data_IF_132403746387
#
_entry.id   IF_132403746387
#
_cell.length_a   1.000
_cell.length_b   1.000
_cell.length_c   1.000
_cell.angle_alpha   90.00
_cell.angle_beta   90.00
_cell.angle_gamma   90.00
#
_symmetry.space_group_name_H-M   'P 1'
#
loop_
_entity.id
_entity.type
_entity.pdbx_description
1 polymer ?
#
# COMPACT_ATOMS: atom_id res chain seq x y z
N UNK A 1 8.21 -2.68 -3.72
CA UNK A 1 6.81 -3.74 -3.89
C UNK A 1 6.58 -3.94 -2.11
N UNK A 2 6.42 -2.36 -1.48
CA UNK A 2 5.79 -2.47 0.16
C UNK A 2 4.44 -1.37 -0.23
N UNK A 3 4.67 -0.55 -1.52
CA UNK A 3 3.54 0.52 -1.48
C UNK A 3 2.33 0.16 -2.03
N UNK A 4 2.50 -1.20 -2.88
CA UNK A 4 0.86 -2.03 -3.19
C UNK A 4 0.02 -2.13 -1.42
N UNK A 5 0.62 -2.62 -0.29
CA UNK A 5 -0.19 -3.14 0.71
C UNK A 5 -0.82 -1.58 1.89
N UNK A 6 -0.18 -0.29 1.64
CA UNK A 6 -0.49 0.92 2.40
C UNK A 6 -1.90 1.32 1.96
N UNK A 7 -1.89 1.01 0.27
CA UNK A 7 -3.43 1.69 0.06
C UNK A 7 -4.18 0.83 0.37
N UNK A 8 -4.32 -0.21 1.65
CA UNK A 8 -5.30 -0.65 2.16
C UNK A 8 -6.17 0.09 3.69
N UNK A 9 -6.15 1.40 2.87
CA UNK A 9 -6.61 2.49 3.51
C UNK A 9 -8.33 2.08 3.54
N UNK A 10 -8.80 1.46 2.95
CA UNK A 10 -10.22 0.65 3.41
C UNK A 10 -10.81 -0.76 2.96
N UNK A 11 -10.88 -1.76 3.66
CA UNK A 11 -11.12 -3.16 2.87
C UNK A 11 -12.32 -2.88 1.71
N UNK A 12 -12.24 -3.54 0.96
CA UNK A 12 -12.73 -2.96 -0.52
C UNK A 12 -14.53 -3.57 -0.97
N UNK A 13 -14.99 -4.52 0.62
CA UNK A 13 -16.19 -4.74 1.03
C UNK A 13 -16.75 -3.05 2.16
N UNK A 14 -15.74 -2.22 3.04
CA UNK A 14 -16.53 -1.31 3.47
C UNK A 14 -16.72 -0.16 2.10
N UNK A 15 -15.76 -0.41 1.79
CA UNK A 15 -15.83 0.68 -0.20
C UNK A 15 -17.37 0.77 -0.20
N UNK A 16 -17.40 -1.11 -0.51
CA UNK A 16 -18.77 -0.97 -1.56
C UNK A 16 -19.46 -0.73 -0.45
N UNK A 17 -20.01 -0.91 0.62
CA UNK A 17 -20.92 -0.60 1.40
C UNK A 17 -21.11 0.87 1.85
N UNK A 18 -19.98 1.72 1.64
CA UNK A 18 -19.96 2.72 1.58
C UNK A 18 -20.51 3.56 0.45
N UNK A 19 -20.28 2.97 -0.83
CA UNK A 19 -20.85 3.43 -2.31
C UNK A 19 -22.13 2.98 -2.60
N UNK A 20 -22.87 2.05 -2.06
CA UNK A 20 -24.41 1.57 -1.56
C UNK A 20 -25.07 2.88 -0.85
N UNK A 21 -24.48 3.52 0.30
CA UNK A 21 -25.06 3.86 1.57
C UNK A 21 -24.97 6.04 0.73
N UNK A 22 -23.93 5.53 -0.35
CA UNK A 22 -23.73 7.57 -1.19
C UNK A 22 -24.35 7.22 -2.06
N UNK A 23 -24.99 6.34 -2.79
CA UNK A 23 -26.10 6.18 -3.93
C UNK A 23 -27.29 6.15 -3.42
N UNK A 24 -27.86 5.65 -2.15
CA UNK A 24 -28.77 5.86 -1.33
C UNK A 24 -29.39 7.32 -0.96
N UNK A 25 -28.36 7.79 -0.67
CA UNK A 25 -28.66 9.26 -0.33
C UNK A 25 -28.64 10.11 -1.43
N UNK A 26 -27.80 10.08 -2.43
CA UNK A 26 -27.75 10.63 -3.99
C UNK A 26 -29.06 10.35 -4.29
N UNK A 27 -30.12 9.34 -4.43
CA UNK A 27 -31.10 8.94 -4.48
C UNK A 27 -32.06 10.18 -3.99
N UNK A 28 -32.19 9.62 -2.70
CA UNK A 28 -33.42 10.53 -1.71
C UNK A 28 -33.26 11.98 -1.63
N UNK A 29 -31.80 12.57 -1.80
CA UNK A 29 -31.57 13.77 -2.32
C UNK A 29 -32.14 14.28 -3.54
N UNK A 30 -32.14 13.59 -4.47
CA UNK A 30 -32.49 14.12 -6.08
C UNK A 30 -33.85 13.91 -5.57
N UNK A 31 -35.12 13.05 -5.52
CA UNK A 31 -36.62 12.86 -5.38
C UNK A 31 -36.60 14.30 -4.38
N UNK A 32 -36.09 14.46 -3.24
CA UNK A 32 -36.48 15.69 -2.08
C UNK A 32 -36.17 16.75 -3.27
N UNK A 33 -35.09 16.51 -3.99
CA UNK A 33 -35.27 17.82 -5.09
C UNK A 33 -36.13 18.17 -6.05
N UNK A 34 -36.31 17.40 -6.87
CA UNK A 34 -37.62 17.33 -7.76
C UNK A 34 -38.75 17.30 -7.45
N UNK A 35 -39.29 16.57 -6.21
CA UNK A 35 -40.52 17.39 -5.46
C UNK A 35 -40.83 18.72 -4.89
N UNK A 36 -39.37 19.12 -4.61
CA UNK A 36 -39.58 20.65 -4.06
C UNK A 36 -39.59 21.62 -5.30
N UNK A 37 -38.86 21.34 -5.91
CA UNK A 37 -37.96 22.61 -6.68
C UNK A 37 -38.82 22.26 -8.22
N UNK A 38 -39.43 21.41 -8.51
CA UNK A 38 -40.58 21.00 -10.11
C UNK A 38 -41.44 22.27 -9.90
N UNK A 39 -41.70 23.09 -11.28
CA UNK A 39 -42.72 24.00 -11.34
C UNK A 39 -43.87 23.63 -11.62
N UNK A 40 -44.91 24.28 -11.58
CA UNK A 40 -46.14 23.92 -12.54
C UNK A 40 -45.98 24.36 -13.44
N UNK A 41 -45.99 23.25 -14.66
CA UNK A 41 -46.15 23.51 -16.24
C UNK A 41 -48.03 23.90 -16.76
N UNK A 42 -48.11 24.82 -17.59
CA UNK A 42 -48.90 24.95 -18.18
C UNK A 42 -49.42 24.28 -19.40
N UNK A 43 -50.43 23.56 -18.89
CA UNK A 43 -50.99 21.99 -19.84
C UNK A 43 -51.97 22.74 -20.97
N UNK A 44 -52.60 23.71 -20.96
CA UNK A 44 -53.55 24.68 -21.82
C UNK A 44 -53.00 26.11 -21.49
N UNK A 45 -52.70 26.72 -23.37
CA UNK A 45 -52.30 27.87 -23.31
C UNK A 45 -54.06 28.87 -22.69
N UNK A 46 -55.15 28.62 -22.59
CA UNK A 46 -56.39 29.50 -21.93
C UNK A 46 -56.21 29.26 -20.45
N UNK A 47 -55.61 28.44 -20.03
CA UNK A 47 -55.71 29.06 -18.55
C UNK A 47 -54.22 29.29 -17.72
N UNK A 48 -53.69 30.18 -17.48
CA UNK A 48 -52.27 31.01 -16.86
C UNK A 48 -52.34 30.21 -15.52
N UNK A 49 -51.14 29.80 -15.48
CA UNK A 49 -50.95 28.79 -14.08
C UNK A 49 -50.65 29.85 -12.89
N UNK A 50 -52.15 30.21 -12.24
CA UNK A 50 -52.01 31.41 -10.86
C UNK A 50 -51.18 31.01 -9.38
N UNK A 51 -50.48 29.49 -9.68
CA UNK A 51 -50.13 28.96 -8.22
C UNK A 51 -48.56 29.01 -8.53
N UNK A 52 -47.80 30.18 -7.54
CA UNK A 52 -46.08 29.46 -7.79
C UNK A 52 -45.68 28.99 -6.83
N UNK A 53 -44.72 27.74 -6.81
CA UNK A 53 -44.09 27.22 -5.54
C UNK A 53 -43.26 27.94 -4.79
N UNK A 54 -43.37 28.61 -3.47
CA UNK A 54 -42.48 29.65 -2.80
C UNK A 54 -41.07 28.84 -3.04
N UNK A 55 -40.00 29.15 -3.87
CA UNK A 55 -38.61 28.70 -3.67
C UNK A 55 -38.49 28.02 -4.95
N UNK A 56 -39.38 27.51 -6.05
CA UNK A 56 -39.35 26.84 -7.20
C UNK A 56 -38.09 27.06 -7.94
N UNK A 57 -37.14 26.87 -8.97
CA UNK A 57 -36.65 26.72 -9.67
C UNK A 57 -36.59 27.38 -11.43
N UNK A 58 -36.54 28.40 -12.15
CA UNK A 58 -36.50 28.70 -13.34
C UNK A 58 -36.48 27.40 -14.10
N UNK A 59 -37.36 26.90 -14.70
CA UNK A 59 -37.22 26.04 -16.16
C UNK A 59 -35.93 25.88 -16.54
N UNK A 60 -35.07 26.75 -16.93
CA UNK A 60 -33.77 26.15 -17.25
C UNK A 60 -32.69 25.12 -16.83
N UNK A 61 -32.79 26.31 -15.22
CA UNK A 61 -31.90 26.29 -14.33
C UNK A 61 -32.06 24.34 -13.77
N UNK A 62 -33.81 24.50 -13.87
CA UNK A 62 -34.16 22.70 -12.80
C UNK A 62 -33.89 21.82 -14.18
N UNK A 63 -33.93 22.04 -15.68
CA UNK A 63 -33.80 21.03 -16.63
C UNK A 63 -31.60 20.64 -16.46
N UNK A 64 -31.25 21.86 -16.45
CA UNK A 64 -29.76 21.61 -16.15
C UNK A 64 -29.15 20.66 -14.72
N UNK A 65 -29.62 21.08 -13.64
CA UNK A 65 -29.69 20.40 -12.73
C UNK A 65 -30.36 19.10 -12.38
N UNK A 66 -31.78 18.89 -12.95
CA UNK A 66 -32.09 16.98 -13.13
C UNK A 66 -30.49 16.54 -14.15
N UNK A 67 -30.07 17.10 -15.11
CA UNK A 67 -29.22 16.39 -15.82
C UNK A 67 -28.08 15.57 -15.34
N UNK A 68 -27.59 17.00 -14.32
CA UNK A 68 -26.26 17.11 -13.50
C UNK A 68 -26.61 15.86 -12.01
N UNK A 69 -27.87 15.95 -12.04
CA UNK A 69 -28.50 14.88 -11.12
C UNK A 69 -28.12 13.44 -11.36
N UNK A 70 -28.70 13.10 -12.89
CA UNK A 70 -28.89 12.23 -13.49
C UNK A 70 -27.50 11.43 -13.54
N UNK A 71 -26.38 12.64 -14.19
CA UNK A 71 -25.27 11.83 -14.29
C UNK A 71 -24.17 11.58 -13.21
N UNK A 72 -24.55 12.43 -12.39
CA UNK A 72 -23.95 11.67 -10.83
C UNK A 72 -24.38 10.57 -10.30
N UNK A 73 -25.65 9.71 -10.47
CA UNK A 73 -26.23 9.15 -10.21
C UNK A 73 -25.46 8.18 -10.70
N UNK A 74 -25.61 8.16 -12.37
CA UNK A 74 -24.96 7.53 -13.06
C UNK A 74 -23.71 7.10 -12.91
N UNK A 75 -22.90 8.13 -13.13
CA UNK A 75 -21.43 7.68 -12.12
C UNK A 75 -21.00 7.00 -11.02
N UNK A 76 -22.18 7.43 -10.10
CA UNK A 76 -21.73 6.56 -8.52
C UNK A 76 -22.11 4.93 -9.03
N UNK A 77 -23.32 4.73 -10.00
CA UNK A 77 -23.58 3.29 -10.25
C UNK A 77 -22.49 2.14 -11.27
N UNK A 78 -22.11 3.07 -11.98
CA UNK A 78 -20.74 2.50 -12.71
C UNK A 78 -19.46 2.41 -11.56
N UNK A 79 -19.52 3.25 -10.89
CA UNK A 79 -18.47 3.29 -9.52
C UNK A 79 -18.83 1.68 -8.60
N UNK A 80 -19.99 1.39 -8.54
CA UNK A 80 -20.68 0.38 -7.52
C UNK A 80 -19.91 -0.88 -8.37
N UNK A 81 -20.33 -1.02 -10.22
CA UNK A 81 -20.19 -2.52 -10.46
C UNK A 81 -18.71 -2.53 -10.92
N UNK A 82 -18.02 -1.52 -10.67
CA UNK A 82 -16.39 -1.62 -10.83
C UNK A 82 -15.63 -1.96 -9.64
N UNK A 83 -16.57 -1.49 -8.70
CA UNK A 83 -15.93 -2.00 -7.02
C UNK A 83 -16.53 -3.43 -6.85
N UNK A 84 -17.53 -4.09 -7.12
CA UNK A 84 -18.42 -4.95 -7.41
C UNK A 84 -17.27 -6.22 -7.97
N UNK A 85 -16.83 -5.68 -9.32
CA UNK A 85 -16.41 -6.22 -10.16
C UNK A 85 -14.66 -6.54 -9.87
N UNK A 86 -14.22 -5.73 -8.57
CA UNK A 86 -12.91 -5.20 -7.87
C UNK A 86 -13.19 -6.31 -6.68
N UNK A 87 -14.31 -6.68 -6.64
CA UNK A 87 -14.40 -7.67 -5.30
C UNK A 87 -13.41 -9.06 -5.55
N UNK A 88 -12.59 -9.05 -4.34
CA UNK A 88 -11.63 -10.32 -4.54
C UNK A 88 -12.75 -11.28 -4.19
N UNK A 89 -13.07 -12.21 -6.03
CA UNK A 89 -13.68 -13.28 -5.96
C UNK A 89 -13.33 -14.39 -5.40
N UNK A 90 -14.31 -14.70 -4.23
CA UNK A 90 -14.60 -15.84 -3.84
C UNK A 90 -14.62 -16.63 -5.34
N UNK A 91 -13.31 -17.48 -5.60
CA UNK A 91 -13.53 -18.12 -6.50
C UNK A 91 -14.80 -19.03 -7.30
N UNK A 92 -15.04 -18.97 -8.60
CA UNK A 92 -16.89 -19.32 -8.68
C UNK A 92 -17.18 -21.02 -8.96
N UNK A 93 -17.71 -21.12 -8.09
CA UNK A 93 -18.24 -22.18 -8.19
C UNK A 93 -19.56 -22.79 -7.17
N UNK A 94 -20.46 -23.56 -7.29
CA UNK A 94 -21.65 -22.35 -7.12
C UNK A 94 -22.66 -23.37 -5.78
N UNK A 95 -23.15 -22.44 -5.25
CA UNK A 95 -23.94 -22.92 -4.10
C UNK A 95 -23.21 -23.10 -2.70
N UNK A 96 -23.69 -21.93 -2.12
CA UNK A 96 -23.53 -22.27 -0.39
C UNK A 96 -23.16 -23.93 -0.04
N UNK A 97 -21.93 -23.79 0.51
CA UNK A 97 -21.69 -24.53 1.68
C UNK A 97 -19.93 -25.29 2.01
N UNK A 98 -19.36 -24.46 0.92
CA UNK A 98 -17.80 -25.16 0.70
C UNK A 98 -16.74 -24.09 0.56
N UNK A 99 -16.73 -22.77 0.98
CA UNK A 99 -15.66 -21.89 1.05
C UNK A 99 -15.14 -22.37 1.80
N UNK A 100 -14.01 -23.23 2.41
CA UNK A 100 -13.20 -22.95 3.85
C UNK A 100 -11.43 -23.88 3.43
N UNK A 101 -11.73 -25.03 2.25
CA UNK A 101 -11.12 -25.74 2.59
C UNK A 101 -9.79 -25.45 1.05
N UNK A 102 -10.21 -24.98 0.14
CA UNK A 102 -9.11 -24.09 -0.72
C UNK A 102 -8.51 -23.09 -0.28
N UNK A 103 -9.04 -22.52 0.62
CA UNK A 103 -8.61 -20.66 1.34
C UNK A 103 -7.60 -21.79 2.65
N UNK A 104 -8.00 -22.74 3.28
CA UNK A 104 -7.17 -23.22 4.60
C UNK A 104 -6.53 -23.78 4.11
N UNK A 105 -6.11 -24.40 3.11
CA UNK A 105 -5.06 -25.22 2.23
C UNK A 105 -4.09 -24.44 1.53
N UNK A 106 -4.53 -22.92 1.43
CA UNK A 106 -3.57 -22.30 0.43
C UNK A 106 -2.70 -21.43 1.94
N UNK A 107 -3.93 -20.69 2.93
CA UNK A 107 -3.01 -20.43 3.63
C UNK A 107 -2.71 -21.49 5.25
N UNK A 108 -2.71 -22.70 5.13
CA UNK A 108 -0.96 -23.33 5.59
C UNK A 108 -0.09 -23.33 4.52
N UNK A 109 -0.62 -23.56 3.30
CA UNK A 109 0.87 -23.27 2.40
C UNK A 109 1.77 -22.08 2.55
N UNK A 110 1.32 -21.40 2.77
CA UNK A 110 1.66 -19.48 2.86
C UNK A 110 2.40 -19.82 4.38
N UNK A 111 1.98 -20.52 5.22
CA UNK A 111 2.06 -20.50 6.52
C UNK A 111 3.39 -21.19 6.71
N UNK A 112 3.63 -22.47 6.19
CA UNK A 112 4.48 -23.42 6.30
C UNK A 112 6.10 -22.81 5.08
N UNK A 113 5.39 -21.56 4.29
CA UNK A 113 6.69 -21.03 3.58
C UNK A 113 7.43 -20.22 4.32
N UNK A 114 6.25 -19.39 4.78
CA UNK A 114 6.90 -18.59 6.16
C UNK A 114 7.58 -19.01 7.32
N UNK A 115 7.15 -20.10 7.78
CA UNK A 115 8.34 -20.49 8.70
C UNK A 115 9.66 -21.06 8.09
N UNK A 116 9.31 -21.68 6.55
CA UNK A 116 10.62 -21.72 6.11
C UNK A 116 11.46 -20.84 6.09
N UNK A 117 11.27 -19.66 4.95
CA UNK A 117 11.84 -18.36 4.57
C UNK A 117 12.45 -17.64 5.80
N UNK A 118 11.20 -17.51 7.28
CA UNK A 118 11.93 -17.26 8.50
C UNK A 118 13.18 -17.95 9.17
N UNK A 119 13.40 -18.93 8.80
CA UNK A 119 14.01 -20.53 9.47
C UNK A 119 15.22 -19.89 8.51
N UNK A 120 15.00 -19.45 7.27
CA UNK A 120 16.58 -19.34 6.19
C UNK A 120 17.01 -18.10 6.36
N UNK A 121 16.33 -16.84 6.70
CA UNK A 121 16.55 -15.58 7.16
C UNK A 121 17.31 -15.75 8.86
N UNK A 122 17.32 -16.65 9.72
CA UNK A 122 17.93 -16.95 10.92
C UNK A 122 19.38 -17.24 10.97
N UNK A 123 19.46 -18.10 9.94
CA UNK A 123 20.29 -19.01 9.33
C UNK A 123 21.52 -17.77 8.95
N UNK A 124 21.05 -16.95 7.99
CA UNK A 124 21.86 -16.01 7.09
C UNK A 124 22.38 -15.45 8.64
N UNK A 125 21.10 -15.07 9.22
CA UNK A 125 21.78 -14.00 10.67
C UNK A 125 22.70 -14.39 11.08
N UNK A 126 22.69 -15.47 11.60
CA UNK A 126 23.67 -16.29 12.34
C UNK A 126 24.84 -16.20 11.70
N UNK A 127 25.09 -16.84 10.34
CA UNK A 127 26.59 -16.71 9.32
C UNK A 127 26.71 -14.80 9.11
N UNK A 128 25.76 -14.26 9.31
CA UNK A 128 26.60 -12.74 9.15
C UNK A 128 26.94 -12.30 10.45
N UNK A 129 26.56 -12.63 11.51
CA UNK A 129 27.18 -12.27 13.13
C UNK A 129 28.37 -13.06 13.07
N UNK A 130 28.72 -14.48 12.58
CA UNK A 130 29.61 -15.22 12.97
C UNK A 130 30.96 -14.22 11.90
N UNK A 131 30.86 -14.38 11.29
CA UNK A 131 31.65 -13.46 10.08
C UNK A 131 31.89 -12.29 10.68
N UNK A 132 31.41 -11.64 11.27
CA UNK A 132 31.06 -9.73 11.37
C UNK A 132 31.98 -10.11 12.69
N UNK A 133 31.86 -10.51 13.81
CA UNK A 133 32.47 -11.25 14.81
C UNK A 133 33.87 -12.01 14.40
N UNK A 134 34.10 -12.84 13.29
CA UNK A 134 35.90 -13.05 12.72
C UNK A 134 36.40 -11.94 12.54
N UNK A 135 35.91 -10.78 11.62
CA UNK A 135 36.01 -9.90 10.89
C UNK A 135 36.88 -9.05 11.81
N UNK A 136 35.75 -8.81 13.31
CA UNK A 136 36.27 -7.63 14.53
C UNK A 136 37.39 -8.67 15.18
N UNK A 137 37.70 -9.57 15.14
CA UNK A 137 38.52 -10.54 16.21
C UNK A 137 40.35 -10.51 14.69
N UNK A 138 40.14 -10.12 13.57
CA UNK A 138 40.90 -9.94 12.27
C UNK A 138 41.33 -8.43 12.69
N UNK A 139 40.81 -7.66 12.95
CA UNK A 139 41.01 -6.55 13.03
C UNK A 139 41.84 -5.68 13.79
N UNK A 140 40.97 -6.04 15.16
CA UNK A 140 41.87 -6.75 16.84
C UNK A 140 42.97 -6.78 16.61
N UNK A 141 42.98 -8.19 16.24
CA UNK A 141 44.84 -8.91 15.85
C UNK A 141 45.84 -8.23 15.18
N UNK A 142 45.26 -7.61 13.87
CA UNK A 142 45.97 -6.70 13.09
C UNK A 142 46.51 -5.37 14.45
N UNK A 143 45.64 -4.23 15.00
CA UNK A 143 46.46 -4.16 15.66
C UNK A 143 46.77 -3.74 16.34
N UNK A 144 46.72 -5.01 17.45
CA UNK A 144 47.72 -5.42 18.89
C UNK A 144 48.98 -6.18 17.78
N UNK A 145 48.66 -6.74 16.63
CA UNK A 145 50.02 -6.70 16.30
C UNK A 145 50.95 -5.49 15.83
N UNK A 146 50.10 -4.26 15.37
CA UNK A 146 50.88 -3.16 15.11
C UNK A 146 51.02 -2.43 15.78
N UNK A 147 50.42 -2.57 17.35
CA UNK A 147 50.78 -1.68 18.29
C UNK A 147 51.79 -2.31 19.17
N UNK A 148 52.01 -3.91 19.07
CA UNK A 148 53.13 -4.50 19.60
C UNK A 148 54.56 -4.98 19.19
N UNK A 149 54.22 -4.36 17.79
CA UNK A 149 55.81 -4.31 16.64
C UNK A 149 55.97 -2.97 17.26
N UNK A 150 57.38 -3.14 18.30
CA UNK A 150 57.80 -1.71 18.38
C UNK A 150 58.88 -0.98 17.32
N UNK A 151 59.12 0.10 17.27
CA UNK A 151 60.01 0.65 16.51
C UNK A 151 61.55 -0.15 16.45
N UNK A 152 61.39 -0.80 15.96
CA UNK A 152 63.30 -1.60 15.52
C UNK A 152 63.59 -1.20 14.26
N UNK A 153 63.64 0.18 14.11
CA UNK A 153 64.16 0.71 12.77
C UNK A 153 65.44 1.54 13.52
N UNK A 154 66.35 1.61 14.56
CA UNK A 154 67.09 2.12 14.61
C UNK A 154 68.24 1.85 15.91
N UNK A 155 68.80 0.69 15.21
CA UNK A 155 70.36 0.79 15.98
C UNK A 155 70.94 -0.25 14.95
N UNK A 156 71.49 0.30 14.15
CA UNK A 156 72.57 -0.27 13.38
C UNK A 156 74.06 -0.19 13.99
N UNK A 157 74.74 -1.27 14.47
CA UNK A 157 75.84 -1.59 14.55
C UNK A 157 77.06 -1.46 14.05
N UNK A 158 78.08 -0.87 14.32
CA UNK A 158 79.34 -0.40 13.64
C UNK A 158 80.22 -1.83 13.73
N UNK A 159 81.12 -1.78 12.61
CA UNK A 159 82.04 -3.15 12.40
C UNK A 159 83.45 -2.89 13.26
N UNK A 160 83.71 -3.35 13.77
CA UNK A 160 85.46 -3.67 14.52
C UNK A 160 86.20 -3.98 13.49
N UNK A 161 88.09 -3.47 14.34
CA UNK A 161 89.10 -2.84 13.17
C UNK A 161 89.67 -3.92 12.94
N UNK A 162 90.12 -4.82 11.53
CA UNK A 162 91.18 -5.53 11.15
C UNK A 162 92.69 -5.02 11.17
N UNK A 163 93.19 -5.81 11.86
CA UNK A 163 94.79 -5.61 11.84
C UNK A 163 95.83 -5.89 11.08
N UNK A 164 97.47 -5.04 10.38
CA UNK A 164 97.93 -5.12 9.54
C UNK A 164 99.02 -6.52 9.58
N UNK A 165 99.21 -6.94 8.20
CA UNK A 165 99.84 -7.97 7.93
C UNK A 165 101.82 -7.45 7.70
N UNK A 166 102.84 -8.17 7.78
CA UNK A 166 104.34 -7.53 8.21
C UNK A 166 104.77 -7.28 6.56
N UNK A 167 105.51 -6.49 6.92
CA UNK A 167 107.14 -6.51 6.33
C UNK A 167 107.48 -7.30 5.13
N UNK A 168 107.71 -6.30 4.07
CA UNK A 168 108.91 -6.36 3.38
C UNK A 168 109.03 -5.06 2.98
#
# INVERSE_FOLDING_TARGET
>A
MEVAQELSHMDRLTQTQNSIDDLVRIMYSSLSYLSRKANFRQINPNFPVTQSIPGADPDDVFEENRKELVSDFLRKAKQLEFLIDALPSSSPAPAAADGTQEDEDEFRQLEEEMQQVNKEYLEALGQAESLHAQLQASLHGVLESRSSAPSTAAATPAPAPAAPPPAA
#
